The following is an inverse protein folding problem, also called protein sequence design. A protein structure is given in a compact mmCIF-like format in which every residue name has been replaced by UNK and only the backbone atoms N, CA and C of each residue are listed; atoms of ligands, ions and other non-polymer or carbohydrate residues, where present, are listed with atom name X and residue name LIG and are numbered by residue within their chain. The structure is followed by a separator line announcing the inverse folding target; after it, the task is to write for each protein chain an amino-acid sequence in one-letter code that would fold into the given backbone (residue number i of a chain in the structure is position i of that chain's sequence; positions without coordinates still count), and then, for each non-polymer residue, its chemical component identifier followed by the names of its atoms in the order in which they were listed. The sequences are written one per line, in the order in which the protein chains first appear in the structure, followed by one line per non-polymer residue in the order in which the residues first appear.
data_IF_244014442536
#
_entry.id   IF_244014442536
#
_cell.length_a   1.000
_cell.length_b   1.000
_cell.length_c   1.000
_cell.angle_alpha   90.00
_cell.angle_beta   90.00
_cell.angle_gamma   90.00
#
_symmetry.space_group_name_H-M   'P 1'
#
loop_
_entity.id
_entity.type
_entity.pdbx_description
1 polymer ?
#
# COMPACT_ATOMS: atom_id res chain seq x y z
N UNK A 1 13.03 -64.19 27.15
CA UNK A 1 12.07 -63.62 28.21
C UNK A 1 11.19 -62.53 26.64
N UNK A 2 10.16 -62.90 26.25
CA UNK A 2 9.56 -62.91 24.98
C UNK A 2 8.36 -61.66 25.66
N UNK A 3 8.11 -61.44 26.61
CA UNK A 3 7.37 -60.32 26.98
C UNK A 3 7.98 -58.97 27.77
N UNK A 4 8.88 -58.83 28.18
CA UNK A 4 10.19 -58.19 28.33
C UNK A 4 10.53 -57.42 26.79
N UNK A 5 11.00 -57.88 25.91
CA UNK A 5 11.04 -57.59 24.54
C UNK A 5 10.16 -56.94 24.14
N UNK A 6 8.89 -57.08 24.07
CA UNK A 6 7.88 -56.82 23.50
C UNK A 6 7.23 -55.44 23.80
N UNK A 7 7.83 -54.80 25.53
CA UNK A 7 7.25 -54.25 25.96
C UNK A 7 8.20 -53.19 26.08
N UNK A 8 9.68 -53.20 25.68
CA UNK A 8 10.66 -52.41 25.10
C UNK A 8 10.61 -51.79 24.03
N UNK A 9 9.65 -52.57 22.85
CA UNK A 9 9.57 -52.30 20.93
C UNK A 9 8.39 -51.25 21.22
N UNK A 10 7.29 -51.73 21.97
CA UNK A 10 5.91 -50.68 22.24
C UNK A 10 6.11 -49.64 23.01
N UNK A 11 7.13 -49.63 23.90
CA UNK A 11 8.12 -48.34 24.51
C UNK A 11 8.66 -47.68 23.92
N UNK A 12 9.31 -48.13 22.77
CA UNK A 12 10.44 -47.79 21.86
C UNK A 12 9.38 -47.01 20.29
N UNK A 13 8.09 -47.53 19.99
CA UNK A 13 7.38 -47.20 19.07
C UNK A 13 6.92 -46.07 19.83
N UNK A 14 6.44 -46.40 20.80
CA UNK A 14 5.63 -45.08 21.90
C UNK A 14 6.87 -43.49 21.83
N UNK A 15 7.56 -44.11 22.36
CA UNK A 15 9.01 -43.19 22.16
C UNK A 15 9.15 -42.16 20.44
N UNK A 16 9.22 -42.92 19.69
CA UNK A 16 9.03 -42.57 18.25
C UNK A 16 7.96 -42.04 17.63
N UNK A 17 6.47 -42.39 18.29
CA UNK A 17 5.18 -41.89 17.54
C UNK A 17 5.47 -40.51 18.37
N UNK A 18 5.76 -40.10 19.39
CA UNK A 18 5.28 -38.74 20.15
C UNK A 18 6.79 -38.32 19.82
N UNK A 19 7.66 -38.62 19.00
CA UNK A 19 9.04 -37.55 18.58
C UNK A 19 8.36 -37.20 17.47
N UNK A 20 7.87 -37.43 16.31
CA UNK A 20 7.12 -37.28 15.31
C UNK A 20 6.38 -36.46 15.25
N UNK A 21 5.01 -36.56 16.46
CA UNK A 21 3.92 -35.95 16.49
C UNK A 21 4.65 -34.39 16.77
N UNK A 22 5.46 -34.50 18.13
CA UNK A 22 6.18 -33.22 18.34
C UNK A 22 6.71 -32.74 17.14
N UNK A 23 7.62 -33.26 16.40
CA UNK A 23 7.80 -32.83 15.14
C UNK A 23 6.65 -31.93 13.97
N UNK A 24 6.26 -32.76 13.67
CA UNK A 24 5.08 -32.37 13.08
C UNK A 24 3.83 -31.22 13.77
N UNK A 25 4.01 -30.97 15.10
CA UNK A 25 3.11 -29.98 15.87
C UNK A 25 4.28 -28.54 15.41
N UNK A 26 5.63 -28.61 15.90
CA UNK A 26 6.64 -27.84 15.48
C UNK A 26 6.54 -27.53 14.13
N UNK A 27 6.58 -28.22 13.18
CA UNK A 27 6.67 -27.63 11.44
C UNK A 27 5.36 -27.03 11.19
N UNK A 28 4.04 -27.60 11.91
CA UNK A 28 2.84 -26.72 12.01
C UNK A 28 2.86 -25.15 12.32
N UNK A 29 3.61 -25.04 13.59
CA UNK A 29 3.64 -24.13 14.40
C UNK A 29 4.75 -23.03 13.68
N UNK A 30 5.66 -23.61 13.23
CA UNK A 30 6.94 -22.66 11.96
C UNK A 30 6.16 -22.46 10.93
N UNK A 31 4.97 -23.23 10.35
CA UNK A 31 4.59 -22.72 9.00
C UNK A 31 3.24 -21.83 9.25
N UNK A 32 2.51 -21.81 10.25
CA UNK A 32 1.56 -20.66 11.00
C UNK A 32 2.11 -19.44 11.05
N UNK A 33 3.60 -19.18 11.74
CA UNK A 33 4.17 -18.22 11.91
C UNK A 33 4.79 -17.18 10.86
N UNK A 34 5.66 -18.11 9.77
CA UNK A 34 5.64 -18.05 8.73
C UNK A 34 4.22 -16.99 8.24
N UNK A 35 3.49 -17.89 7.64
CA UNK A 35 1.88 -17.17 7.48
C UNK A 35 1.94 -15.74 7.93
N UNK A 36 1.93 -15.86 8.84
CA UNK A 36 1.79 -14.57 9.52
C UNK A 36 2.17 -13.48 9.62
N UNK A 37 3.73 -13.73 9.56
CA UNK A 37 4.64 -12.83 9.04
C UNK A 37 4.50 -12.52 7.97
N UNK A 38 3.93 -13.32 6.29
CA UNK A 38 3.99 -12.89 5.77
C UNK A 38 3.09 -11.97 5.36
N UNK A 39 1.82 -12.09 6.57
CA UNK A 39 0.57 -11.19 6.45
C UNK A 39 1.31 -9.91 6.76
N UNK A 40 1.77 -9.44 7.93
CA UNK A 40 2.41 -8.44 8.31
C UNK A 40 3.34 -7.75 7.52
N UNK A 41 3.78 -8.43 6.48
CA UNK A 41 4.45 -7.89 5.90
C UNK A 41 4.25 -7.31 4.55
N UNK A 42 2.70 -8.16 4.04
CA UNK A 42 1.98 -8.03 2.74
C UNK A 42 1.30 -6.24 3.14
N UNK A 43 0.84 -6.08 4.89
CA UNK A 43 0.16 -4.95 5.01
C UNK A 43 0.68 -3.78 5.59
N UNK A 44 2.28 -4.13 6.04
CA UNK A 44 3.39 -3.10 6.18
C UNK A 44 3.31 -2.41 4.56
N UNK A 45 3.51 -3.32 3.48
CA UNK A 45 3.97 -2.92 2.16
C UNK A 45 2.98 -1.79 1.75
N UNK A 46 1.38 -2.33 2.00
CA UNK A 46 0.17 -1.83 1.61
C UNK A 46 0.36 -0.29 2.45
N UNK A 47 0.44 -0.06 3.60
CA UNK A 47 0.19 1.06 4.37
C UNK A 47 1.52 1.75 3.82
N UNK A 48 3.01 1.22 3.53
CA UNK A 48 3.95 2.66 2.73
C UNK A 48 3.81 3.07 1.85
N UNK A 49 2.86 1.67 0.31
CA UNK A 49 1.99 2.58 -0.47
C UNK A 49 1.47 3.45 -0.68
N UNK A 50 0.57 3.53 0.27
CA UNK A 50 -0.62 3.97 0.71
C UNK A 50 0.39 5.55 1.30
N UNK A 51 0.34 5.53 2.19
CA UNK A 51 1.36 6.80 2.74
C UNK A 51 2.43 7.30 1.67
N UNK A 52 2.85 6.57 0.71
CA UNK A 52 3.51 7.17 -0.23
C UNK A 52 2.42 7.99 -1.66
N UNK A 53 1.30 7.46 -1.55
CA UNK A 53 0.51 8.21 -2.71
C UNK A 53 -0.17 9.56 -2.03
N UNK A 54 -0.64 9.29 -0.80
CA UNK A 54 -0.58 10.66 0.38
C UNK A 54 0.37 11.57 -0.27
N UNK A 55 1.38 11.30 0.05
CA UNK A 55 2.48 12.54 -0.19
C UNK A 55 2.96 13.18 -1.79
N UNK A 56 2.61 11.86 -2.87
CA UNK A 56 2.57 12.05 -3.99
C UNK A 56 0.80 13.21 -4.23
N UNK A 57 0.22 12.82 -4.39
CA UNK A 57 -1.17 13.96 -4.21
C UNK A 57 -1.30 15.02 -3.65
N UNK A 58 -0.49 14.85 -1.98
CA UNK A 58 0.06 16.71 -1.91
C UNK A 58 1.06 17.22 -2.59
N UNK A 59 2.17 16.77 -3.00
CA UNK A 59 2.62 17.22 -3.69
C UNK A 59 2.49 18.02 -5.11
N UNK A 60 1.82 16.92 -5.90
CA UNK A 60 0.75 17.53 -7.26
C UNK A 60 -0.20 18.35 -6.96
N UNK A 61 -0.84 18.48 -5.52
CA UNK A 61 -1.98 19.54 -5.12
C UNK A 61 -0.86 20.73 -5.24
N UNK A 62 -0.18 20.88 -4.35
CA UNK A 62 1.20 22.03 -4.48
C UNK A 62 1.37 22.64 -5.63
N UNK A 63 1.56 22.04 -6.59
CA UNK A 63 2.29 22.42 -7.84
C UNK A 63 0.38 22.49 -8.46
N UNK A 64 -0.51 22.11 -8.46
CA UNK A 64 -1.64 22.58 -9.01
C UNK A 64 -1.82 24.00 -8.29
N UNK A 65 -1.77 24.06 -7.59
CA UNK A 65 -2.51 25.02 -6.37
C UNK A 65 -1.57 26.90 -7.09
N UNK A 66 0.10 26.26 -6.79
CA UNK A 66 1.20 27.16 -7.92
C UNK A 66 0.80 27.62 -9.48
N UNK A 67 0.24 26.51 -9.97
CA UNK A 67 0.36 26.30 -11.40
C UNK A 67 -1.15 27.97 -11.69
N UNK A 68 -2.08 27.22 -10.91
CA UNK A 68 -3.26 27.77 -10.49
C UNK A 68 -3.01 29.94 -10.73
N UNK A 69 -2.42 29.67 -9.66
CA UNK A 69 -1.63 31.21 -9.09
C UNK A 69 -0.87 32.00 -10.94
N UNK A 70 -0.55 30.90 -11.51
CA UNK A 70 0.59 31.27 -12.57
C UNK A 70 0.15 31.31 -13.81
N UNK A 71 -1.39 30.90 -13.71
CA UNK A 71 -2.12 31.24 -15.19
C UNK A 71 -2.99 32.22 -14.41
N UNK A 72 -3.48 32.65 -13.20
CA UNK A 72 -4.28 33.86 -13.09
C UNK A 72 -3.45 35.53 -13.49
N UNK A 73 -1.75 35.06 -13.23
CA UNK A 73 -0.91 36.11 -13.75
C UNK A 73 -1.01 36.34 -15.25
N UNK A 74 -0.55 34.80 -15.89
CA UNK A 74 -1.08 35.21 -17.37
C UNK A 74 -2.17 35.89 -17.82
N UNK A 75 -3.18 35.66 -17.65
CA UNK A 75 -4.37 36.19 -18.19
C UNK A 75 -3.79 37.50 -18.12
N UNK A 76 -3.72 37.96 -16.84
CA UNK A 76 -3.80 39.42 -16.54
C UNK A 76 -2.51 39.99 -18.06
N UNK A 77 -1.41 39.49 -18.02
CA UNK A 77 -0.49 39.84 -18.64
C UNK A 77 -1.05 39.62 -20.35
N UNK A 78 -2.04 39.02 -20.87
CA UNK A 78 -2.35 38.83 -21.81
C UNK A 78 -3.56 40.25 -22.07
N UNK A 79 -4.35 40.30 -20.79
CA UNK A 79 -5.00 41.60 -21.08
C UNK A 79 -3.83 42.65 -21.03
N UNK A 80 -3.03 42.65 -20.27
CA UNK A 80 -2.05 43.66 -20.44
C UNK A 80 -1.36 44.14 -21.92
N UNK A 81 -1.35 43.24 -22.84
CA UNK A 81 -0.96 42.62 -23.90
C UNK A 81 0.72 42.81 -23.97
N UNK A 82 1.10 41.96 -22.94
CA UNK A 82 2.68 41.91 -22.85
C UNK A 82 2.58 40.36 -23.40
N UNK A 83 1.43 39.83 -23.26
CA UNK A 83 1.66 37.78 -23.99
C UNK A 83 0.83 37.82 -25.10
N UNK A 84 1.16 37.24 -25.97
CA UNK A 84 0.32 37.03 -27.29
C UNK A 84 -0.94 35.75 -26.85
N UNK A 85 -1.80 35.72 -27.71
CA UNK A 85 -2.35 34.45 -27.55
C UNK A 85 -2.41 33.40 -27.50
N UNK A 86 -1.54 32.92 -28.85
CA UNK A 86 -0.75 31.33 -28.44
C UNK A 86 0.60 31.02 -27.59
N UNK A 87 0.52 32.08 -26.79
CA UNK A 87 1.63 32.08 -25.80
C UNK A 87 0.92 31.32 -24.42
N UNK A 88 -0.39 32.22 -24.46
CA UNK A 88 -1.14 31.82 -23.74
C UNK A 88 -1.77 30.48 -23.30
N UNK A 89 -2.47 30.00 -24.87
CA UNK A 89 -3.39 28.90 -24.89
C UNK A 89 -1.97 27.60 -24.95
N UNK A 90 -0.96 28.18 -25.31
CA UNK A 90 0.32 26.99 -25.09
C UNK A 90 0.59 27.03 -23.27
N UNK A 91 0.72 27.97 -22.85
CA UNK A 91 0.61 28.03 -20.75
C UNK A 91 -0.68 27.06 -20.29
N UNK A 92 -2.00 27.47 -21.15
CA UNK A 92 -3.45 26.71 -20.39
C UNK A 92 -2.98 25.54 -20.84
N UNK A 93 -2.68 25.04 -21.96
CA UNK A 93 -2.47 23.20 -22.18
C UNK A 93 -1.31 23.03 -21.33
N UNK A 94 -0.63 23.02 -20.95
CA UNK A 94 0.84 22.74 -19.54
C UNK A 94 -0.26 22.53 -18.17
N UNK A 95 -1.27 23.54 -17.92
CA UNK A 95 -1.74 23.32 -17.03
C UNK A 95 -2.70 22.52 -16.72
N UNK A 96 -3.37 22.37 -17.71
CA UNK A 96 -4.23 21.08 -18.22
C UNK A 96 -3.94 19.87 -17.83
N UNK A 97 -2.09 19.82 -18.28
CA UNK A 97 -1.63 18.63 -17.75
C UNK A 97 -1.51 17.86 -16.10
N UNK A 98 -1.16 19.36 -15.51
CA UNK A 98 -1.12 19.48 -14.08
C UNK A 98 -1.99 19.13 -13.43
N UNK A 99 -3.24 19.58 -13.73
CA UNK A 99 -4.88 18.99 -13.32
C UNK A 99 -4.81 17.42 -13.36
N UNK A 100 -4.65 16.86 -14.48
CA UNK A 100 -4.73 15.43 -15.00
C UNK A 100 -4.06 15.29 -13.91
N UNK A 101 -2.66 15.45 -13.61
CA UNK A 101 -1.71 14.34 -12.90
C UNK A 101 -2.43 14.51 -11.49
N UNK A 102 -2.98 15.77 -10.85
CA UNK A 102 -3.39 15.77 -10.05
C UNK A 102 -4.47 14.75 -9.38
N UNK A 103 -5.62 14.45 -10.65
CA UNK A 103 -6.68 13.73 -10.69
C UNK A 103 -5.92 12.31 -10.66
N UNK A 104 -5.23 11.75 -11.39
CA UNK A 104 -4.21 10.68 -11.67
C UNK A 104 -3.87 10.30 -9.86
N UNK A 105 -3.37 11.08 -9.20
CA UNK A 105 -2.73 11.01 -7.83
C UNK A 105 -3.51 10.80 -6.79
N UNK A 106 -4.58 11.62 -7.06
CA UNK A 106 -6.03 11.86 -6.02
C UNK A 106 -6.50 10.05 -6.23
N UNK A 107 -6.75 10.06 -7.11
CA UNK A 107 -7.39 8.12 -7.92
C UNK A 107 -7.12 7.34 -6.95
N UNK A 108 -5.47 7.52 -7.35
CA UNK A 108 -4.68 6.69 -6.95
C UNK A 108 -4.29 6.26 -5.39
N UNK A 109 -4.74 7.45 -4.73
CA UNK A 109 -5.12 7.50 -3.10
C UNK A 109 -6.46 6.85 -2.64
N UNK A 110 -6.95 6.88 -3.15
CA UNK A 110 -8.53 6.15 -3.34
C UNK A 110 -8.27 4.71 -3.41
N UNK A 111 -7.81 4.50 -4.56
CA UNK A 111 -7.53 3.20 -5.04
C UNK A 111 -6.79 1.97 -3.91
N UNK A 112 -5.60 2.79 -3.51
CA UNK A 112 -4.42 2.52 -2.68
C UNK A 112 -5.16 1.97 -1.32
N UNK A 113 -5.72 3.30 -0.76
CA UNK A 113 -6.76 3.27 0.55
C UNK A 113 -8.13 2.01 0.45
N UNK A 114 -8.44 2.09 -0.11
CA UNK A 114 -9.77 0.80 -0.49
C UNK A 114 -9.27 -0.39 -0.59
N UNK A 115 -7.75 -0.51 -1.06
CA UNK A 115 -7.35 -2.17 -0.92
C UNK A 115 -6.82 -2.21 0.09
N UNK A 116 -6.02 -1.38 0.89
CA UNK A 116 -5.69 -1.18 2.18
C UNK A 116 -6.76 -1.59 3.26
N UNK A 117 -7.86 -0.70 2.99
CA UNK A 117 -9.20 -1.33 4.08
C UNK A 117 -9.54 -2.77 3.52
N UNK A 118 -9.50 -2.94 2.26
CA UNK A 118 -10.35 -4.48 1.85
C UNK A 118 -9.35 -5.67 3.11
N UNK A 119 -8.06 -5.30 2.90
CA UNK A 119 -7.50 -6.69 3.15
C UNK A 119 -6.97 -6.75 4.86
N UNK A 120 -6.81 -5.35 5.66
CA UNK A 120 -6.96 -5.52 6.96
C UNK A 120 -8.49 -5.57 7.83
N UNK A 121 -9.43 -5.09 6.75
CA UNK A 121 -11.17 -4.82 7.19
C UNK A 121 -10.71 -4.08 8.26
N UNK A 122 -10.60 -2.95 7.97
CA UNK A 122 -10.58 -1.53 8.73
C UNK A 122 -10.55 -0.66 8.19
N UNK A 123 -11.09 0.79 8.81
CA UNK A 123 -11.44 2.01 7.45
C UNK A 123 -10.43 3.09 7.73
N UNK A 124 -9.00 2.51 7.15
CA UNK A 124 -8.16 3.02 7.19
C UNK A 124 -8.41 4.29 6.69
N UNK A 125 -8.61 4.14 4.94
CA UNK A 125 -8.90 4.93 4.27
C UNK A 125 -10.00 6.24 4.45
N UNK A 126 -10.98 6.11 5.66
CA UNK A 126 -12.32 6.63 5.68
C UNK A 126 -11.67 8.03 6.96
N UNK A 127 -10.61 7.15 8.14
CA UNK A 127 -10.17 8.11 9.17
C UNK A 127 -9.26 9.10 8.59
N UNK A 128 -7.89 8.44 7.86
CA UNK A 128 -6.82 9.61 7.06
C UNK A 128 -7.82 10.90 6.35
N UNK A 129 -8.93 10.43 5.50
CA UNK A 129 -9.53 11.42 4.50
C UNK A 129 -10.33 12.35 5.49
N UNK A 130 -10.48 11.79 6.21
CA UNK A 130 -11.71 13.08 7.64
C UNK A 130 -10.76 13.55 8.35
#
# INVERSE_FOLDING_TARGET
NLGIDVLISDSNKNELFIKRAKKIRLTEASKVLAYQLKIINDVEILLHSFDHSLQIEEDNKNIRDTKDKLKKQLHKRFENGILDRLELELEIIKFYEVEKNYHKAFYDVIKKGLDAELIVQEPIFTEKMM
#
